data_IF_683201199603
#
_entry.id   IF_683201199603
#
_cell.length_a   1.000
_cell.length_b   1.000
_cell.length_c   1.000
_cell.angle_alpha   90.00
_cell.angle_beta   90.00
_cell.angle_gamma   90.00
#
_symmetry.space_group_name_H-M   'P 1'
#
loop_
_entity.id
_entity.type
_entity.pdbx_description
1 polymer ?
#
# COMPACT_ATOMS: atom_id res chain seq x y z
N UNK A 1 -21.79 -0.99 5.12
CA UNK A 1 -21.08 -1.10 3.78
C UNK A 1 -19.40 -2.01 3.77
N UNK A 2 -19.06 -2.93 3.55
CA UNK A 2 -17.73 -3.30 3.84
C UNK A 2 -17.02 -2.93 3.00
N UNK A 3 -15.36 -2.52 3.81
CA UNK A 3 -14.30 -2.05 3.00
C UNK A 3 -13.12 -3.14 3.26
N UNK A 4 -12.33 -3.40 2.62
CA UNK A 4 -10.80 -4.52 2.91
C UNK A 4 -10.04 -3.19 2.41
N UNK A 5 -8.84 -2.96 3.58
CA UNK A 5 -8.23 -1.37 3.37
C UNK A 5 -6.89 -2.62 2.93
N UNK A 6 -6.14 -2.36 1.83
CA UNK A 6 -4.74 -2.99 1.33
C UNK A 6 -3.90 -2.00 1.93
N UNK A 7 -2.75 -2.19 2.44
CA UNK A 7 -1.27 -1.73 2.71
C UNK A 7 -0.26 -2.40 2.58
N UNK A 8 0.71 -1.20 2.13
CA UNK A 8 2.04 -1.45 2.36
C UNK A 8 3.05 -0.29 3.26
N UNK A 9 3.88 -0.58 3.95
CA UNK A 9 4.78 -0.01 4.80
C UNK A 9 6.11 -0.77 5.16
N UNK A 10 7.11 0.32 4.70
CA UNK A 10 8.76 0.31 5.42
C UNK A 10 8.87 0.55 7.02
N UNK A 11 8.17 2.12 7.39
CA UNK A 11 8.45 2.52 8.47
C UNK A 11 7.34 2.82 9.31
N UNK A 12 6.12 2.61 8.73
CA UNK A 12 4.77 2.25 9.62
C UNK A 12 3.82 3.80 9.14
N UNK A 13 4.48 4.43 8.20
CA UNK A 13 3.46 5.44 8.23
C UNK A 13 2.34 4.93 7.76
N UNK A 14 2.29 4.22 6.29
CA UNK A 14 1.26 3.79 5.50
C UNK A 14 0.41 3.09 6.97
N UNK A 15 1.06 2.70 7.59
CA UNK A 15 0.08 1.32 8.42
C UNK A 15 -0.83 2.23 9.10
N UNK A 16 -0.06 3.68 9.38
CA UNK A 16 -0.82 4.31 10.40
C UNK A 16 -2.12 5.40 10.31
N UNK A 17 -1.56 5.75 8.35
CA UNK A 17 -2.73 5.99 7.68
C UNK A 17 -3.89 4.98 7.62
N UNK A 18 -3.46 3.72 7.60
CA UNK A 18 -4.72 2.61 7.06
C UNK A 18 -5.61 2.62 8.23
N UNK A 19 -4.69 2.31 9.56
CA UNK A 19 -5.41 2.09 10.27
C UNK A 19 -6.72 3.72 11.03
N UNK A 20 -6.00 4.70 10.57
CA UNK A 20 -6.93 6.22 10.61
C UNK A 20 -7.80 6.36 9.90
N UNK A 21 -7.86 5.47 8.90
CA UNK A 21 -8.72 5.50 7.82
C UNK A 21 -9.95 4.10 7.93
N UNK A 22 -9.53 3.71 8.76
CA UNK A 22 -10.38 2.04 9.71
C UNK A 22 -11.06 2.24 10.45
N UNK A 23 -10.77 3.63 11.59
CA UNK A 23 -11.44 3.98 12.66
C UNK A 23 -12.48 4.79 11.99
N UNK A 24 -12.50 5.33 10.77
CA UNK A 24 -13.58 6.08 10.40
C UNK A 24 -14.58 5.68 9.46
N UNK A 25 -14.17 4.37 8.66
CA UNK A 25 -15.24 3.52 8.13
C UNK A 25 -15.91 2.45 9.33
N UNK A 26 -17.46 2.05 9.11
CA UNK A 26 -17.99 0.91 9.65
C UNK A 26 -17.75 -0.13 8.96
N UNK A 27 -17.30 -1.30 9.40
CA UNK A 27 -16.89 -2.73 8.68
C UNK A 27 -15.58 -2.72 8.23
N UNK A 28 -14.47 -2.39 8.26
CA UNK A 28 -13.29 -2.64 7.98
C UNK A 28 -12.75 -3.33 8.06
N UNK A 29 -11.72 -4.27 7.22
CA UNK A 29 -10.29 -4.95 7.67
C UNK A 29 -8.97 -4.12 7.06
N UNK A 30 -8.06 -4.47 7.91
CA UNK A 30 -6.55 -4.02 7.19
C UNK A 30 -5.83 -5.11 7.16
N UNK A 31 -5.30 -5.24 5.58
CA UNK A 31 -4.82 -6.50 5.08
C UNK A 31 -2.89 -5.85 4.74
N UNK A 32 -1.91 -6.56 5.02
CA UNK A 32 -0.82 -5.94 4.66
C UNK A 32 -1.00 -6.55 3.24
N UNK A 33 -0.30 -5.71 1.84
CA UNK A 33 -0.13 -6.72 0.88
C UNK A 33 0.93 -7.57 0.60
N UNK A 34 1.69 -7.34 1.47
CA UNK A 34 3.22 -8.56 1.61
C UNK A 34 2.07 -9.95 1.97
N UNK A 35 1.53 -10.34 3.00
CA UNK A 35 0.56 -11.28 3.61
C UNK A 35 -0.18 -12.17 2.27
N UNK A 36 -0.72 -11.02 0.85
CA UNK A 36 -1.54 -11.87 -0.14
C UNK A 36 -0.09 -12.07 -1.53
N UNK A 37 0.86 -11.93 -1.25
CA UNK A 37 2.10 -12.11 -2.46
C UNK A 37 1.98 -13.76 -2.90
N UNK A 38 1.93 -14.59 -1.76
CA UNK A 38 2.08 -16.11 -1.77
C UNK A 38 1.07 -16.64 -2.27
N UNK A 39 -0.18 -16.19 -2.41
CA UNK A 39 -1.33 -16.22 -3.34
C UNK A 39 -1.47 -16.54 -4.69
N UNK A 40 -2.12 -17.41 -5.34
CA UNK A 40 -2.10 -17.19 -6.80
C UNK A 40 -3.38 -16.32 -7.37
N UNK A 41 -4.47 -16.22 -6.59
CA UNK A 41 -5.20 -15.05 -6.69
C UNK A 41 -5.64 -14.54 -5.27
N UNK A 42 -6.10 -13.43 -5.31
CA UNK A 42 -6.66 -12.31 -4.15
C UNK A 42 -8.38 -12.28 -4.19
N UNK A 43 -9.02 -12.64 -4.00
CA UNK A 43 -10.37 -12.13 -3.46
C UNK A 43 -10.48 -11.67 -2.01
N UNK A 44 -11.98 -10.83 -2.57
CA UNK A 44 -12.05 -9.81 -0.98
C UNK A 44 -13.51 -10.09 -1.46
N UNK A 45 -14.54 -10.16 -0.04
CA UNK A 45 -15.97 -10.55 0.02
C UNK A 45 -16.42 -9.05 0.49
N UNK A 46 -15.37 -8.27 0.51
CA UNK A 46 -15.80 -6.61 1.22
C UNK A 46 -16.09 -6.13 -0.12
N UNK A 47 -17.49 -5.54 -0.01
CA UNK A 47 -18.19 -4.03 -1.52
C UNK A 47 -17.14 -2.94 -1.70
N UNK A 48 -16.22 -2.70 -0.96
CA UNK A 48 -14.98 -1.73 -1.01
C UNK A 48 -13.42 -2.48 -1.13
N UNK A 49 -12.72 -1.99 -1.86
CA UNK A 49 -11.04 -1.80 -1.28
C UNK A 49 -10.67 -0.64 -1.52
N UNK A 50 -9.79 -0.59 -0.25
CA UNK A 50 -8.63 0.63 -0.45
C UNK A 50 -7.17 0.14 -0.28
N UNK A 51 -6.65 1.24 -0.98
CA UNK A 51 -5.35 0.93 -0.95
C UNK A 51 -4.09 1.68 -0.62
N UNK A 52 -3.78 1.75 0.48
CA UNK A 52 -2.71 2.62 1.30
C UNK A 52 -0.90 2.03 1.24
N UNK A 53 0.31 3.08 0.11
CA UNK A 53 1.27 2.48 0.10
C UNK A 53 2.21 4.10 0.16
N UNK A 54 3.30 3.76 0.22
CA UNK A 54 4.25 5.31 0.28
C UNK A 54 4.26 5.33 -1.10
N UNK A 55 4.03 6.56 -2.02
CA UNK A 55 5.13 6.73 -3.14
C UNK A 55 6.33 7.30 -2.75
N UNK A 56 7.34 6.34 -3.45
CA UNK A 56 8.46 6.39 -3.77
C UNK A 56 9.12 7.74 -4.86
N UNK A 57 9.65 8.55 -4.95
CA UNK A 57 10.36 9.73 -5.53
C UNK A 57 10.14 9.12 -7.28
N UNK A 58 11.07 7.39 -7.15
CA UNK A 58 11.07 6.88 -8.71
C UNK A 58 8.98 6.22 -8.83
N UNK A 59 8.30 6.45 -8.29
CA UNK A 59 6.88 6.09 -8.56
C UNK A 59 6.37 5.15 -7.68
N UNK A 60 5.57 4.14 -7.74
CA UNK A 60 4.64 3.51 -7.07
C UNK A 60 5.68 1.92 -6.76
N UNK A 61 5.62 1.61 -5.62
CA UNK A 61 6.35 0.28 -4.84
C UNK A 61 6.02 -0.87 -5.93
N UNK A 62 7.29 -1.26 -6.22
CA UNK A 62 6.99 -2.85 -7.18
C UNK A 62 5.92 -3.78 -6.66
N UNK A 63 5.99 -3.70 -5.06
CA UNK A 63 5.05 -4.95 -4.73
C UNK A 63 3.65 -4.34 -5.23
N UNK A 64 3.35 -3.46 -5.54
CA UNK A 64 1.93 -3.16 -5.72
C UNK A 64 1.54 -4.06 -7.38
N UNK A 65 2.40 -3.53 -8.44
CA UNK A 65 2.33 -4.81 -9.79
C UNK A 65 1.96 -6.57 -9.40
N UNK A 66 2.40 -6.91 -8.71
CA UNK A 66 2.04 -8.00 -8.18
C UNK A 66 1.14 -8.63 -7.66
N UNK A 67 0.74 -7.50 -6.73
CA UNK A 67 -0.51 -7.22 -5.97
C UNK A 67 -1.81 -7.21 -6.89
N UNK A 68 -1.70 -6.28 -7.56
CA UNK A 68 -2.79 -6.12 -8.72
C UNK A 68 -2.87 -6.85 -10.05
N UNK A 69 -2.16 -7.95 -10.22
CA UNK A 69 -2.16 -8.96 -11.33
C UNK A 69 -2.48 -9.97 -10.24
N UNK A 70 -2.97 -10.41 -8.96
CA UNK A 70 -3.49 -11.59 -8.58
C UNK A 70 -4.48 -11.10 -8.13
N UNK A 71 -5.36 -9.61 -8.13
CA UNK A 71 -6.05 -9.06 -7.32
C UNK A 71 -7.61 -9.58 -8.04
N UNK A 72 -8.37 -10.32 -8.10
CA UNK A 72 -9.75 -10.07 -8.54
C UNK A 72 -10.63 -8.54 -8.96
N UNK A 73 -11.27 -8.38 -9.94
CA UNK A 73 -11.70 -7.01 -9.98
C UNK A 73 -13.20 -6.68 -10.20
N UNK A 74 -13.86 -7.79 -9.51
CA UNK A 74 -15.59 -7.64 -9.64
C UNK A 74 -16.14 -6.28 -8.69
N UNK A 75 -14.72 -5.30 -8.43
CA UNK A 75 -15.69 -4.52 -7.18
C UNK A 75 -15.17 -3.30 -7.83
N UNK A 76 -15.74 -2.20 -6.91
CA UNK A 76 -15.63 -0.18 -7.28
C UNK A 76 -14.24 -0.35 -6.16
N UNK A 77 -12.80 -0.11 -7.12
CA UNK A 77 -11.62 0.06 -6.92
C UNK A 77 -11.79 1.59 -6.15
N UNK A 78 -11.35 2.21 -4.82
CA UNK A 78 -10.79 3.29 -4.48
C UNK A 78 -9.38 3.29 -4.20
N UNK A 79 -8.45 4.05 -4.81
CA UNK A 79 -7.08 4.29 -4.66
C UNK A 79 -7.55 5.66 -3.85
N UNK A 80 -6.71 5.88 -2.57
CA UNK A 80 -6.22 6.99 -2.25
C UNK A 80 -5.23 6.91 -1.93
N UNK A 81 -4.17 7.43 -2.79
CA UNK A 81 -2.46 8.07 -2.45
C UNK A 81 -2.01 9.10 -1.46
N UNK A 82 -1.46 8.61 -0.82
CA UNK A 82 -0.86 10.05 0.23
C UNK A 82 0.37 9.51 0.27
N UNK A 83 0.79 11.00 -0.06
CA UNK A 83 2.02 11.60 0.13
C UNK A 83 2.42 12.09 1.26
N UNK A 84 2.85 10.72 2.25
CA UNK A 84 3.71 11.10 3.07
C UNK A 84 5.18 11.60 2.82
N UNK A 85 5.66 12.76 3.51
CA UNK A 85 7.44 12.80 3.14
C UNK A 85 7.94 11.91 4.53
N UNK A 86 8.59 11.27 4.00
CA UNK A 86 9.23 10.16 4.45
C UNK A 86 10.39 10.96 4.78
N UNK A 87 10.73 11.58 6.11
CA UNK A 87 11.82 11.92 6.58
C UNK A 87 12.81 10.65 6.55
N UNK A 88 13.03 10.85 5.14
CA UNK A 88 14.39 9.66 5.05
C UNK A 88 15.56 10.13 5.30
N UNK A 89 16.19 9.90 6.53
CA UNK A 89 17.90 9.85 6.68
C UNK A 89 18.74 10.45 5.78
N UNK A 90 19.08 11.38 5.54
CA UNK A 90 19.63 12.40 4.61
C UNK A 90 20.63 11.33 3.67
N UNK A 91 21.96 10.65 4.88
CA UNK A 91 22.75 9.95 4.94
C UNK A 91 22.67 8.66 3.70
N UNK A 92 21.25 8.10 3.81
CA UNK A 92 20.67 6.59 2.89
C UNK A 92 20.46 7.52 1.66
N UNK A 93 19.66 8.51 1.65
CA UNK A 93 19.95 9.04 -0.12
C UNK A 93 21.04 8.98 -0.74
N UNK A 94 21.60 10.21 -0.28
CA UNK A 94 23.34 9.86 -0.91
C UNK A 94 24.03 8.46 -1.28
N UNK A 95 24.06 7.80 -0.22
CA UNK A 95 24.05 6.37 -0.50
C UNK A 95 23.65 6.15 -1.66
N UNK A 96 22.00 6.08 -1.98
CA UNK A 96 21.23 5.11 -2.84
C UNK A 96 21.70 6.70 -4.64
N UNK A 97 21.96 7.51 -4.44
CA UNK A 97 22.39 8.20 -5.48
C UNK A 97 23.56 8.25 -5.71
N UNK A 98 24.66 8.25 -5.16
CA UNK A 98 25.69 7.59 -5.12
C UNK A 98 26.11 6.13 -5.85
N UNK A 99 24.98 5.16 -5.78
CA UNK A 99 25.13 3.51 -6.10
C UNK A 99 24.09 3.79 -7.37
N UNK A 100 23.31 4.51 -7.82
CA UNK A 100 22.50 4.49 -8.90
C UNK A 100 23.05 5.33 -10.44
N UNK A 101 23.99 6.22 -10.34
CA UNK A 101 24.95 6.51 -11.25
C UNK A 101 25.76 6.17 -11.80
N UNK A 102 26.37 5.16 -10.88
CA UNK A 102 27.77 3.90 -11.25
C UNK A 102 27.08 2.93 -11.76
#
# INVERSE_FOLDING_TARGET
MSTTIYYFSGTGNSLKVAKDIAGRLENSDIIPISSTLASEKISTVSERIGIVLPIYIYGLPKILSGFISKLDYTIRLRINMFLLQQHVNRNLEEHFYSSAMN
#
